data_IF_546429827695
#
_entry.id   IF_546429827695
#
_cell.length_a   1.000
_cell.length_b   1.000
_cell.length_c   1.000
_cell.angle_alpha   90.00
_cell.angle_beta   90.00
_cell.angle_gamma   90.00
#
_symmetry.space_group_name_H-M   'P 1'
#
loop_
_entity.id
_entity.type
_entity.pdbx_description
1 polymer ?
#
# COMPACT_ATOMS: atom_id res chain seq x y z
N UNK A 1 -10.02 7.68 4.72
CA UNK A 1 -8.74 6.97 4.56
C UNK A 1 -8.78 5.67 4.44
N UNK A 2 -8.39 5.32 3.39
CA UNK A 2 -8.22 4.00 3.19
C UNK A 2 -7.12 3.31 4.67
N UNK A 3 -7.61 2.08 5.04
CA UNK A 3 -7.34 1.62 6.58
C UNK A 3 -7.07 0.45 5.85
N UNK A 4 -6.69 -0.94 6.96
CA UNK A 4 -6.60 -2.19 5.99
C UNK A 4 -7.29 -2.54 5.58
N UNK A 5 -8.88 -3.02 5.44
CA UNK A 5 -9.56 -3.60 5.10
C UNK A 5 -9.58 -2.71 3.60
N UNK A 6 -9.67 -1.59 3.63
CA UNK A 6 -9.82 -0.35 2.30
C UNK A 6 -8.93 -1.16 1.14
N UNK A 7 -7.39 -1.53 1.76
CA UNK A 7 -6.29 -1.66 0.87
C UNK A 7 -6.14 -3.05 0.46
N UNK A 8 -6.53 -4.20 1.43
CA UNK A 8 -6.97 -5.80 1.38
C UNK A 8 -7.57 -6.05 0.18
N UNK A 9 -8.94 -5.08 0.47
CA UNK A 9 -10.20 -5.04 -0.62
C UNK A 9 -9.60 -4.75 -2.31
N UNK A 10 -8.23 -3.65 -2.35
CA UNK A 10 -7.55 -3.25 -3.42
C UNK A 10 -6.81 -4.31 -3.95
N UNK A 11 -6.50 -4.65 -2.90
CA UNK A 11 -5.12 -5.72 -3.28
C UNK A 11 -6.06 -7.09 -3.88
N UNK A 12 -7.02 -7.57 -3.33
CA UNK A 12 -7.93 -8.63 -3.99
C UNK A 12 -8.29 -8.52 -5.20
N UNK A 13 -9.29 -7.25 -5.25
CA UNK A 13 -9.54 -7.15 -6.91
C UNK A 13 -7.94 -6.80 -8.14
N UNK A 14 -7.22 -7.13 -7.49
CA UNK A 14 -6.02 -7.01 -8.55
C UNK A 14 -5.43 -8.20 -8.87
N UNK A 15 -5.81 -9.26 -7.81
CA UNK A 15 -5.41 -10.68 -8.08
C UNK A 15 -5.94 -11.34 -9.41
N UNK A 16 -6.64 -10.83 -9.82
CA UNK A 16 -6.95 -11.84 -10.51
C UNK A 16 -6.43 -11.01 -12.48
N UNK A 17 -5.79 -10.11 -12.63
CA UNK A 17 -5.69 -9.42 -13.55
C UNK A 17 -4.65 -9.39 -13.76
N UNK A 18 -3.26 -8.99 -12.71
CA UNK A 18 -2.28 -8.65 -12.67
C UNK A 18 -1.03 -9.25 -12.40
N UNK A 19 -1.14 -10.62 -11.60
CA UNK A 19 -0.08 -11.65 -11.59
C UNK A 19 0.18 -12.54 -12.64
N UNK A 20 1.77 -12.23 -13.19
CA UNK A 20 1.78 -12.48 -14.30
C UNK A 20 1.78 -12.28 -15.60
N UNK A 21 1.52 -10.66 -15.89
CA UNK A 21 1.35 -9.67 -17.06
C UNK A 21 2.64 -8.69 -16.55
N UNK A 22 3.38 -8.44 -17.60
CA UNK A 22 4.12 -7.47 -18.02
C UNK A 22 3.53 -6.07 -18.25
N UNK A 23 4.39 -5.32 -17.68
CA UNK A 23 3.56 -3.77 -17.70
C UNK A 23 4.57 -3.51 -19.00
N UNK A 24 3.87 -3.18 -20.01
CA UNK A 24 4.28 -2.53 -21.50
C UNK A 24 4.83 -0.87 -21.09
N UNK A 25 4.18 -0.19 -20.78
CA UNK A 25 4.76 0.65 -19.87
C UNK A 25 4.46 1.69 -18.92
N UNK A 26 5.00 2.59 -18.11
CA UNK A 26 4.28 3.16 -16.91
C UNK A 26 4.58 4.31 -17.45
N UNK A 27 3.30 5.29 -16.94
CA UNK A 27 2.82 6.53 -17.32
C UNK A 27 2.86 7.55 -16.04
N UNK A 28 4.11 8.17 -15.77
CA UNK A 28 3.94 9.01 -14.18
C UNK A 28 3.15 10.54 -14.91
N UNK A 29 2.29 11.12 -14.76
CA UNK A 29 1.63 12.77 -15.02
C UNK A 29 1.88 13.79 -14.18
N UNK A 30 2.52 13.03 -12.80
CA UNK A 30 2.76 14.24 -11.71
C UNK A 30 3.86 13.98 -11.12
N UNK A 31 5.40 14.60 -11.01
CA UNK A 31 6.68 14.26 -10.89
C UNK A 31 6.73 13.76 -9.40
N UNK A 32 5.91 14.58 -8.73
CA UNK A 32 5.48 14.16 -6.89
C UNK A 32 4.13 14.10 -6.63
N UNK A 33 3.73 12.50 -5.51
CA UNK A 33 2.95 12.83 -4.81
C UNK A 33 3.42 12.83 -3.63
N UNK A 34 3.24 12.29 -2.22
CA UNK A 34 3.50 12.16 -0.74
C UNK A 34 5.64 12.64 -1.20
N UNK A 35 5.76 11.57 -1.63
CA UNK A 35 7.82 11.80 -2.34
C UNK A 35 7.58 11.78 -3.78
N UNK A 36 8.37 12.85 -4.17
CA UNK A 36 8.82 12.50 -5.26
C UNK A 36 9.29 11.21 -6.36
N UNK A 37 8.43 11.30 -7.21
CA UNK A 37 8.60 9.95 -8.25
C UNK A 37 9.86 10.23 -8.61
N UNK A 38 11.21 8.63 -8.69
CA UNK A 38 12.24 8.43 -9.55
C UNK A 38 11.76 8.95 -10.68
N UNK A 39 12.73 9.63 -11.51
CA UNK A 39 12.36 10.16 -12.89
C UNK A 39 12.90 8.76 -13.69
N UNK A 40 13.74 8.10 -13.24
CA UNK A 40 13.76 6.57 -14.17
C UNK A 40 13.02 5.32 -13.50
N UNK A 41 11.81 6.00 -13.11
CA UNK A 41 11.05 4.46 -12.58
C UNK A 41 10.22 4.27 -13.97
N UNK A 42 9.73 4.85 -14.95
CA UNK A 42 9.07 4.71 -15.61
C UNK A 42 9.95 3.59 -16.70
N UNK A 43 11.33 4.07 -17.09
CA UNK A 43 11.78 3.32 -17.74
C UNK A 43 12.58 1.69 -17.03
N UNK A 44 12.38 1.76 -15.73
CA UNK A 44 13.06 0.66 -14.87
C UNK A 44 11.10 -0.69 -15.08
N UNK A 45 10.42 0.07 -14.35
CA UNK A 45 9.28 -0.54 -14.60
C UNK A 45 8.67 -1.43 -16.11
N UNK A 46 9.35 -0.28 -16.90
CA UNK A 46 8.73 -0.90 -18.41
C UNK A 46 9.04 -2.65 -18.64
N UNK A 47 8.56 -3.54 -18.77
CA UNK A 47 9.47 -5.28 -19.37
C UNK A 47 9.05 -5.77 -18.02
N UNK A 48 9.10 -5.49 -16.35
CA UNK A 48 8.87 -6.02 -15.77
C UNK A 48 7.50 -6.85 -15.88
N UNK A 49 7.39 -8.07 -15.08
CA UNK A 49 6.47 -8.73 -14.76
C UNK A 49 6.06 -8.69 -12.75
N UNK A 50 4.40 -8.34 -13.02
CA UNK A 50 4.14 -8.43 -11.74
C UNK A 50 4.46 -10.34 -11.22
N UNK A 51 5.17 -10.71 -10.19
CA UNK A 51 5.21 -11.56 -9.65
C UNK A 51 3.88 -11.61 -8.54
N UNK A 52 3.49 -10.93 -8.18
CA UNK A 52 2.75 -11.14 -6.71
C UNK A 52 2.20 -9.76 -6.55
N UNK A 53 1.49 -9.53 -5.50
CA UNK A 53 0.92 -8.52 -5.31
C UNK A 53 0.87 -8.87 -3.50
N UNK A 54 1.29 -8.39 -2.52
CA UNK A 54 1.48 -8.30 -1.21
C UNK A 54 0.59 -7.22 -0.56
N UNK A 55 0.35 -7.43 0.78
CA UNK A 55 0.16 -6.49 1.41
C UNK A 55 0.67 -6.25 3.06
N UNK A 56 1.46 -5.39 3.40
CA UNK A 56 1.78 -4.83 4.69
C UNK A 56 1.22 -3.66 5.47
N UNK A 57 0.40 -3.66 6.32
CA UNK A 57 -0.78 -2.72 6.95
C UNK A 57 -1.32 -2.07 5.70
N UNK A 58 -1.44 -0.83 5.28
CA UNK A 58 -1.49 0.04 4.55
C UNK A 58 -0.91 0.10 3.20
N UNK A 59 0.21 -0.65 2.69
CA UNK A 59 0.70 -0.71 2.14
C UNK A 59 0.77 -1.96 0.76
N UNK A 60 0.49 -1.85 -0.30
CA UNK A 60 0.55 -2.52 -1.47
C UNK A 60 2.10 -2.69 -2.19
N UNK A 61 2.66 -4.18 -1.99
CA UNK A 61 3.67 -3.82 -2.41
C UNK A 61 3.68 -4.83 -3.80
N UNK A 62 3.75 -4.28 -4.78
CA UNK A 62 4.06 -5.35 -6.31
C UNK A 62 5.52 -5.85 -6.40
N UNK A 63 5.91 -7.46 -6.49
CA UNK A 63 6.91 -8.12 -6.49
C UNK A 63 7.29 -8.01 -8.12
N UNK A 64 7.80 -7.51 -8.73
CA UNK A 64 8.15 -6.69 -10.01
C UNK A 64 9.64 -7.88 -10.38
N UNK A 65 9.43 -8.85 -11.53
CA UNK A 65 10.59 -9.33 -11.84
C UNK A 65 10.90 -9.11 -13.15
N UNK A 66 11.97 -9.66 -14.12
CA UNK A 66 12.44 -9.86 -15.03
C UNK A 66 14.05 -11.04 -14.51
N UNK A 67 14.29 -11.28 -16.01
CA UNK A 67 15.37 -12.13 -16.33
C UNK A 67 16.93 -11.84 -15.56
N UNK A 68 17.20 -10.17 -15.41
CA UNK A 68 18.25 -9.66 -15.04
C UNK A 68 17.97 -8.87 -13.79
N UNK A 69 16.67 -8.52 -13.85
CA UNK A 69 16.86 -7.60 -12.17
C UNK A 69 14.95 -7.63 -11.52
N UNK A 70 15.29 -7.40 -10.81
CA UNK A 70 13.81 -7.09 -10.15
C UNK A 70 13.66 -6.31 -8.88
N UNK A 71 12.49 -6.42 -8.57
CA UNK A 71 12.29 -5.54 -6.64
C UNK A 71 10.80 -5.29 -6.89
N UNK A 72 11.03 -4.13 -5.81
CA UNK A 72 9.12 -3.83 -5.24
C UNK A 72 8.78 -2.93 -5.68
N UNK A 73 7.59 -2.90 -6.16
CA UNK A 73 6.93 -1.44 -6.34
C UNK A 73 6.10 -1.36 -4.72
N UNK A 74 6.34 -0.15 -4.18
CA UNK A 74 5.75 -0.22 -3.28
C UNK A 74 4.70 1.30 -2.97
N UNK A 75 3.16 0.76 -2.81
CA UNK A 75 2.55 1.72 -3.26
C UNK A 75 1.53 2.23 -1.84
N UNK A 76 1.14 3.30 -1.32
CA UNK A 76 0.61 3.66 -0.66
C UNK A 76 -0.45 4.60 -0.99
N UNK A 77 -2.12 4.17 -0.68
CA UNK A 77 -2.98 4.82 -1.15
C UNK A 77 -3.46 6.60 -0.25
N UNK A 78 -2.47 6.71 0.37
CA UNK A 78 -2.59 8.37 0.93
C UNK A 78 -4.00 8.04 1.72
N UNK A 79 -4.95 9.27 1.66
CA UNK A 79 -6.00 9.66 2.20
C UNK A 79 -7.17 9.55 1.36
N UNK A 80 -6.71 9.90 -0.05
CA UNK A 80 -7.83 9.59 -1.30
C UNK A 80 -7.83 9.19 -2.25
N UNK A 81 -6.22 8.40 -2.49
CA UNK A 81 -6.10 7.36 -3.22
C UNK A 81 -6.89 6.44 -3.42
N UNK A 82 -6.98 5.92 -5.01
CA UNK A 82 -7.63 4.77 -5.18
C UNK A 82 -7.24 4.16 -6.62
N UNK A 83 -7.37 2.77 -6.60
CA UNK A 83 -6.58 1.90 -7.73
C UNK A 83 -7.91 1.89 -8.77
N UNK A 84 -7.74 1.52 -9.94
CA UNK A 84 -8.70 0.89 -10.86
C UNK A 84 -7.92 0.24 -12.02
N UNK A 85 -8.76 -0.56 -12.33
CA UNK A 85 -8.65 -1.29 -13.47
C UNK A 85 -9.69 -0.28 -14.48
N UNK A 86 -9.03 0.16 -16.00
CA UNK A 86 -9.27 0.59 -16.77
C UNK A 86 -8.74 -0.38 -17.97
N UNK A 87 -9.66 0.35 -19.58
CA UNK A 87 -9.39 -0.71 -20.87
C UNK A 87 -8.12 0.43 -21.35
N UNK A 88 -7.64 -0.39 -21.68
CA UNK A 88 -6.37 -0.25 -22.93
C UNK A 88 -6.57 1.31 -23.48
N UNK A 89 -5.70 2.84 -23.39
CA UNK A 89 -5.84 3.71 -24.10
C UNK A 89 -7.22 4.52 -23.77
N UNK A 90 -7.75 4.45 -22.75
CA UNK A 90 -8.80 4.78 -22.31
C UNK A 90 -8.26 6.27 -21.27
N UNK A 91 -8.26 7.78 -21.19
CA UNK A 91 -7.97 8.38 -21.77
C UNK A 91 -8.50 8.78 -20.06
N UNK A 92 -7.10 9.60 -19.74
CA UNK A 92 -7.00 10.32 -18.07
C UNK A 92 -7.94 11.19 -17.88
N UNK A 93 -8.88 11.46 -16.65
CA UNK A 93 -8.62 12.26 -15.67
C UNK A 93 -7.85 12.90 -15.51
N UNK A 94 -8.71 13.99 -14.39
CA UNK A 94 -8.47 15.01 -13.46
C UNK A 94 -7.79 14.06 -12.45
N UNK A 95 -6.61 14.36 -11.62
CA UNK A 95 -5.89 13.76 -10.61
C UNK A 95 -5.45 11.99 -10.97
N UNK A 96 -5.64 11.37 -12.09
CA UNK A 96 -5.17 10.03 -12.50
C UNK A 96 -3.67 10.42 -12.94
N UNK A 97 -2.95 10.06 -11.98
CA UNK A 97 -0.89 10.41 -11.87
C UNK A 97 -0.37 9.48 -12.36
N UNK A 98 -1.05 8.01 -12.11
CA UNK A 98 0.19 7.05 -12.45
C UNK A 98 -0.79 5.71 -13.35
N UNK A 99 -0.47 5.20 -14.42
CA UNK A 99 -0.76 4.25 -14.98
C UNK A 99 0.62 3.11 -15.23
N UNK A 100 0.08 2.01 -14.63
CA UNK A 100 1.14 0.56 -15.27
C UNK A 100 -0.12 -0.09 -16.17
N UNK A 101 0.26 0.03 -17.53
CA UNK A 101 -0.34 -0.20 -19.04
C UNK A 101 0.57 -1.61 -19.23
N UNK A 102 -0.57 -2.62 -19.22
CA UNK A 102 -0.68 -3.50 -19.27
C UNK A 102 -1.40 -4.24 -21.04
N UNK A 103 -0.97 -5.26 -21.63
CA UNK A 103 -2.01 -5.60 -23.00
C UNK A 103 -3.03 -5.65 -23.30
N UNK A 104 -3.61 -6.11 -21.63
CA UNK A 104 -5.08 -5.88 -21.68
C UNK A 104 -6.05 -5.39 -21.08
N UNK A 105 -5.14 -4.64 -19.93
CA UNK A 105 -5.33 -3.78 -19.06
C UNK A 105 -4.96 -2.61 -19.10
N UNK A 106 -5.13 -1.74 -18.13
CA UNK A 106 -3.97 -0.90 -17.35
C UNK A 106 -4.50 -0.31 -15.62
N UNK A 107 -3.23 -0.51 -14.79
CA UNK A 107 -4.04 -0.03 -13.58
C UNK A 107 -3.68 1.19 -13.56
N UNK A 108 -4.72 2.28 -13.18
CA UNK A 108 -4.26 3.62 -13.04
C UNK A 108 -4.36 3.66 -11.07
N UNK A 109 -3.73 4.87 -10.82
CA UNK A 109 -3.86 5.38 -9.26
C UNK A 109 -4.34 6.69 -9.35
N UNK A 110 -5.30 6.98 -8.63
CA UNK A 110 -5.77 8.39 -8.72
C UNK A 110 -5.73 9.20 -7.39
N UNK A 111 -4.93 10.02 -7.31
CA UNK A 111 -5.32 10.78 -5.84
C UNK A 111 -5.19 11.98 -5.94
N UNK A 112 -6.55 12.66 -5.85
CA UNK A 112 -7.04 14.34 -5.35
C UNK A 112 -6.11 15.01 -4.91
N UNK A 113 -5.48 14.35 -3.46
CA UNK A 113 -4.79 15.28 -2.81
C UNK A 113 -3.31 14.81 -2.99
N UNK A 114 -2.91 13.83 -3.49
CA UNK A 114 -1.31 13.66 -4.18
C UNK A 114 -0.95 13.37 -2.09
N UNK A 115 -1.53 12.45 -1.55
CA UNK A 115 -0.99 11.77 -0.33
C UNK A 115 -0.84 10.64 -0.70
N UNK A 116 -0.45 9.72 -1.41
CA UNK A 116 -0.31 8.61 -1.94
C UNK A 116 1.14 8.63 -2.00
N UNK A 117 1.82 7.79 -1.99
CA UNK A 117 3.47 6.73 -1.97
C UNK A 117 3.33 6.08 -3.57
N UNK A 118 4.26 6.43 -3.95
CA UNK A 118 5.39 5.55 -4.62
C UNK A 118 6.31 5.63 -4.86
N UNK A 119 7.22 4.03 -4.81
CA UNK A 119 8.44 4.12 -4.47
C UNK A 119 8.94 2.89 -4.79
N UNK A 120 9.84 2.82 -5.18
CA UNK A 120 10.87 1.45 -5.35
C UNK A 120 11.68 0.94 -4.86
N UNK A 121 11.59 0.06 -4.09
CA UNK A 121 12.89 -0.92 -3.47
C UNK A 121 13.50 -1.83 -4.15
N UNK A 122 15.08 -1.83 -4.65
CA UNK A 122 15.49 -2.84 -5.49
C UNK A 122 16.03 -4.11 -5.06
N UNK A 123 15.61 -5.09 -5.36
CA UNK A 123 16.31 -6.60 -4.89
C UNK A 123 14.80 -7.31 -4.29
N UNK A 124 15.04 -8.43 -3.47
CA UNK A 124 13.66 -9.54 -3.12
C UNK A 124 13.40 -9.28 -1.83
N UNK A 125 14.45 -8.75 -0.80
CA UNK A 125 14.05 -8.56 0.52
C UNK A 125 13.68 -7.40 1.13
N UNK A 126 11.91 -7.07 0.51
CA UNK A 126 11.32 -6.04 0.78
C UNK A 126 11.67 -5.53 2.03
N UNK A 127 11.26 -6.87 3.22
CA UNK A 127 11.69 -6.43 4.30
C UNK A 127 12.44 -5.33 5.13
N UNK A 128 13.47 -5.21 4.33
CA UNK A 128 14.57 -4.34 4.62
C UNK A 128 14.41 -2.73 4.10
N UNK A 129 13.08 -2.76 3.90
CA UNK A 129 13.30 -1.06 3.24
C UNK A 129 12.72 -0.44 4.32
N UNK A 130 13.13 0.92 4.44
CA UNK A 130 12.96 1.56 5.78
C UNK A 130 11.74 2.16 6.14
N UNK A 131 10.61 1.60 5.17
CA UNK A 131 8.97 2.43 5.75
C UNK A 131 8.61 0.98 5.86
N UNK A 132 9.26 -0.18 6.03
CA UNK A 132 8.30 -1.76 6.12
C UNK A 132 9.17 -2.09 7.18
N UNK A 133 10.54 -2.14 7.48
CA UNK A 133 11.03 -2.80 8.43
C UNK A 133 10.47 -2.19 9.57
N UNK A 134 9.84 -0.95 10.00
CA UNK A 134 9.82 -0.74 11.00
C UNK A 134 8.09 -0.71 11.59
N UNK A 135 7.52 -1.36 10.72
CA UNK A 135 6.17 -1.73 11.03
C UNK A 135 5.72 -2.93 11.99
N UNK A 136 4.81 -2.82 13.04
CA UNK A 136 4.71 -3.45 14.10
C UNK A 136 3.69 -4.42 13.36
N UNK A 137 2.98 -5.34 14.18
CA UNK A 137 2.18 -6.59 13.90
C UNK A 137 1.16 -6.45 12.72
N UNK A 138 0.93 -7.34 12.47
CA UNK A 138 -0.71 -7.51 11.65
C UNK A 138 -1.87 -7.97 12.33
N UNK A 139 -3.16 -6.90 12.35
CA UNK A 139 -3.76 -6.96 13.30
C UNK A 139 -4.79 -8.63 13.38
N UNK A 140 -4.92 -9.03 12.04
CA UNK A 140 -5.34 -10.28 11.82
C UNK A 140 -4.57 -11.67 11.78
N UNK A 141 -3.58 -11.40 12.45
CA UNK A 141 -2.45 -12.79 12.59
C UNK A 141 -2.40 -13.53 14.26
N UNK A 142 -2.15 -14.55 14.12
CA UNK A 142 -2.04 -14.98 15.67
C UNK A 142 -0.94 -14.13 16.25
N UNK A 143 -0.11 -13.17 16.11
CA UNK A 143 0.65 -12.62 16.89
C UNK A 143 -0.26 -11.52 17.26
N UNK A 144 -1.35 -11.05 17.14
CA UNK A 144 -2.11 -9.98 17.75
C UNK A 144 -3.33 -10.57 18.55
N UNK A 145 -3.20 -10.45 20.09
CA UNK A 145 -3.94 -10.85 20.81
C UNK A 145 -4.73 -10.01 22.18
N UNK A 146 -5.68 -9.87 22.93
CA UNK A 146 -5.99 -9.06 23.62
C UNK A 146 -4.79 -9.17 25.03
N UNK A 147 -4.04 -10.41 25.13
CA UNK A 147 -3.32 -10.34 26.19
C UNK A 147 -1.57 -10.02 25.54
N UNK A 148 -1.32 -9.72 24.11
CA UNK A 148 0.10 -9.47 24.07
C UNK A 148 -0.59 -7.57 23.89
N UNK A 149 -1.55 -6.98 23.30
CA UNK A 149 -2.22 -5.96 23.13
C UNK A 149 -1.76 -4.94 25.19
N UNK A 150 -2.58 -5.77 25.82
CA UNK A 150 -2.45 -6.00 27.40
C UNK A 150 -1.32 -5.58 27.82
N UNK A 151 -0.25 -6.38 27.40
CA UNK A 151 1.18 -6.17 28.07
C UNK A 151 1.75 -5.02 27.55
N UNK A 152 1.26 -4.29 25.58
CA UNK A 152 1.77 -3.32 25.06
C UNK A 152 1.26 -2.17 25.88
N UNK A 153 0.64 -1.97 26.61
CA UNK A 153 -0.39 -0.79 26.96
C UNK A 153 0.05 -0.55 28.25
N UNK A 154 0.12 -1.55 29.20
CA UNK A 154 -0.09 -1.50 30.57
C UNK A 154 0.84 -0.52 31.13
N UNK A 155 1.66 -0.12 30.91
CA UNK A 155 2.95 0.65 31.30
C UNK A 155 3.24 2.37 30.61
N UNK A 156 1.91 2.23 29.45
CA UNK A 156 2.39 3.85 28.83
C UNK A 156 1.05 4.58 29.52
N UNK A 157 1.41 6.05 29.79
CA UNK A 157 0.92 6.73 29.43
C UNK A 157 -0.06 7.35 28.58
N UNK A 158 0.29 7.17 27.09
CA UNK A 158 -0.52 7.20 25.60
C UNK A 158 -1.68 6.94 25.93
N UNK A 159 -2.67 7.82 25.37
CA UNK A 159 -4.56 7.41 25.09
C UNK A 159 -4.28 5.85 24.18
N UNK A 160 -5.14 5.21 24.70
CA UNK A 160 -4.90 3.75 23.87
C UNK A 160 -5.38 4.14 22.47
N UNK A 161 -6.64 4.92 22.01
CA UNK A 161 -6.82 5.32 20.58
C UNK A 161 -5.11 5.45 19.62
N UNK A 162 -4.46 6.68 20.32
CA UNK A 162 -3.70 6.90 19.50
C UNK A 162 -2.30 5.73 19.75
N UNK A 163 -2.28 4.96 20.45
CA UNK A 163 -1.50 3.85 20.47
C UNK A 163 -2.04 2.78 19.56
N UNK A 164 -3.01 2.52 19.12
CA UNK A 164 -3.73 1.58 18.52
C UNK A 164 -3.33 2.06 17.39
N UNK A 165 -3.16 3.58 16.96
CA UNK A 165 -2.95 3.46 15.64
C UNK A 165 -1.45 4.08 14.90
N UNK A 166 -0.70 3.35 16.29
CA UNK A 166 1.01 3.73 15.96
C UNK A 166 1.14 2.66 15.03
N UNK A 167 1.69 2.46 13.39
CA UNK A 167 1.99 1.95 13.03
C UNK A 167 3.31 1.15 13.24
N UNK A 168 4.22 1.33 14.17
CA UNK A 168 5.06 0.76 14.89
C UNK A 168 4.54 -0.58 15.67
N UNK A 169 3.51 -0.36 16.50
CA UNK A 169 2.83 -1.31 17.56
C UNK A 169 2.02 -2.30 16.58
N UNK A 170 1.25 -1.85 15.95
CA UNK A 170 -0.18 -2.42 14.89
C UNK A 170 -0.09 -1.91 13.99
N UNK A 171 -0.09 -2.45 12.79
CA UNK A 171 -0.23 -1.94 11.38
C UNK A 171 -1.60 -1.98 11.03
N UNK A 172 -2.28 -1.07 10.18
CA UNK A 172 -3.63 -0.70 9.51
C UNK A 172 -4.50 -0.28 9.96
N UNK A 173 -4.38 0.02 11.05
CA UNK A 173 -5.40 0.52 11.57
C UNK A 173 -5.20 2.02 11.59
N UNK A 174 -6.48 2.82 11.79
CA UNK A 174 -6.47 4.41 11.17
C UNK A 174 -7.50 4.93 11.81
N UNK A 175 -8.58 6.06 12.22
CA UNK A 175 -9.14 6.84 12.73
C UNK A 175 -10.42 5.64 12.59
N UNK A 176 -11.08 5.29 11.70
CA UNK A 176 -12.20 4.76 11.93
C UNK A 176 -11.98 3.05 12.37
N UNK A 177 -11.08 2.73 12.17
CA UNK A 177 -11.24 1.38 12.92
C UNK A 177 -10.67 1.30 14.41
N UNK A 178 -10.14 2.63 14.63
CA UNK A 178 -9.47 2.23 16.20
C UNK A 178 -10.54 3.45 16.92
N UNK A 179 -11.88 3.74 16.63
CA UNK A 179 -12.97 4.45 16.97
C UNK A 179 -13.61 2.85 17.18
N UNK A 180 -14.19 2.70 15.91
CA UNK A 180 -15.24 1.56 16.08
C UNK A 180 -14.34 0.13 17.00
N UNK A 181 -13.36 -0.36 17.16
CA UNK A 181 -12.77 -1.01 17.95
C UNK A 181 -13.24 -0.83 19.73
N UNK A 182 -12.78 0.32 19.65
CA UNK A 182 -12.86 0.98 21.24
C UNK A 182 -14.16 1.06 21.62
N UNK A 183 -15.30 1.48 20.89
CA UNK A 183 -16.50 1.67 21.08
C UNK A 183 -17.13 0.58 21.05
N UNK A 184 -16.55 -0.70 20.12
CA UNK A 184 -17.53 -1.95 20.25
C UNK A 184 -16.73 -2.71 22.09
N UNK A 185 -15.91 -2.15 22.54
CA UNK A 185 -14.95 -2.49 23.53
C UNK A 185 -15.50 -1.93 24.85
N UNK A 186 -16.21 -0.73 24.63
CA UNK A 186 -16.87 0.02 25.85
C UNK A 186 -15.78 0.99 26.60
N UNK A 187 -14.51 1.17 25.89
CA UNK A 187 -13.21 1.92 26.02
C UNK A 187 -13.40 3.37 25.53
N UNK A 188 -13.37 4.25 26.56
CA UNK A 188 -13.28 5.53 25.75
C UNK A 188 -11.72 5.72 25.34
N UNK A 189 -11.47 6.54 23.53
CA UNK A 189 -10.37 6.71 23.17
C UNK A 189 -9.80 7.62 23.91
#
# INVERSE_FOLDING_TARGET
MPELPEVEVSRQGLLPFLPGRRIVEAVFRAPRLRHEIPGQLSSRLAGLRIDGILRRGKYLLFDCESRQHGGWLILHLGMSGSLRLVAPGTAPQKHDHVDLVFTATTLRFRDPRRFGTLLWHEGQAIENHPLIAVLGIEPLTDAFSGDWLYEQTRRRSTPIKPLLMDSHLVVGIGNIYAAESLFAAGISP
#
